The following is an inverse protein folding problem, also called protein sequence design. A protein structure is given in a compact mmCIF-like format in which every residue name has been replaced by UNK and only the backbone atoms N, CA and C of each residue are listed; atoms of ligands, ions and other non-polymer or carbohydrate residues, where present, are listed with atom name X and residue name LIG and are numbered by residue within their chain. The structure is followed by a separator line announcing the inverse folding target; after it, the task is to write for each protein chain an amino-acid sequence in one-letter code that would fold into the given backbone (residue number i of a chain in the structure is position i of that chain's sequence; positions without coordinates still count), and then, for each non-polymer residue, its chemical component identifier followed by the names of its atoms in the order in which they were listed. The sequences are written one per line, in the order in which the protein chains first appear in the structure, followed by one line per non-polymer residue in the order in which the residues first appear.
data_IF_746731681893
#
_entry.id   IF_746731681893
#
_cell.length_a   1.000
_cell.length_b   1.000
_cell.length_c   1.000
_cell.angle_alpha   90.00
_cell.angle_beta   90.00
_cell.angle_gamma   90.00
#
_symmetry.space_group_name_H-M   'P 1'
#
loop_
_entity.id
_entity.type
_entity.pdbx_description
1 polymer ?
#
# COMPACT_ATOMS: atom_id res chain seq x y z
N UNK A 1 -22.52 -18.54 -9.30
CA UNK A 1 -22.17 -17.66 -8.02
C UNK A 1 -22.33 -18.91 -7.14
N UNK A 2 -20.98 -19.93 -7.34
CA UNK A 2 -20.27 -20.95 -6.60
C UNK A 2 -19.40 -20.66 -5.75
N UNK A 3 -18.85 -21.20 -5.24
CA UNK A 3 -17.24 -21.42 -4.91
C UNK A 3 -16.66 -20.32 -3.55
N UNK A 4 -17.76 -19.37 -2.99
CA UNK A 4 -17.25 -18.61 -1.44
C UNK A 4 -16.99 -19.60 -0.61
N UNK A 5 -17.22 -20.77 -0.70
CA UNK A 5 -17.15 -22.01 0.37
C UNK A 5 -15.88 -22.74 0.14
N UNK A 6 -15.12 -22.83 -0.74
CA UNK A 6 -13.84 -23.20 -1.13
C UNK A 6 -13.01 -23.13 0.25
N UNK A 7 -12.57 -24.53 0.45
CA UNK A 7 -11.35 -24.45 1.28
C UNK A 7 -9.96 -24.71 0.35
N UNK A 8 -8.72 -23.76 1.37
CA UNK A 8 -7.58 -23.88 0.36
C UNK A 8 -6.25 -24.61 1.53
N UNK A 9 -5.51 -25.25 1.03
CA UNK A 9 -4.17 -26.07 2.22
C UNK A 9 -3.53 -24.81 2.25
N UNK A 10 -3.28 -24.36 3.82
CA UNK A 10 -2.42 -23.65 3.81
C UNK A 10 -0.75 -24.19 4.74
N UNK A 11 -0.08 -23.32 4.02
CA UNK A 11 1.60 -23.86 4.39
C UNK A 11 1.53 -22.49 5.34
N UNK A 12 2.20 -23.24 6.71
CA UNK A 12 2.07 -22.39 7.41
C UNK A 12 3.56 -22.44 8.34
N UNK A 13 4.99 -20.78 8.08
CA UNK A 13 6.02 -21.40 8.77
C UNK A 13 5.71 -21.53 10.34
N UNK A 14 6.31 -22.04 11.26
CA UNK A 14 6.58 -22.66 12.42
C UNK A 14 7.20 -21.30 13.04
N UNK A 15 7.69 -20.24 12.83
CA UNK A 15 8.52 -19.35 13.36
C UNK A 15 8.67 -18.32 12.16
N UNK A 16 8.77 -16.51 13.16
CA UNK A 16 9.05 -15.81 11.91
C UNK A 16 10.37 -15.93 11.39
N UNK A 17 10.62 -15.76 10.34
CA UNK A 17 11.40 -16.17 9.23
C UNK A 17 12.92 -15.21 9.87
N UNK A 18 13.88 -15.68 10.52
CA UNK A 18 15.56 -15.08 10.38
C UNK A 18 15.69 -14.35 9.44
N UNK A 19 16.83 -13.72 9.22
CA UNK A 19 17.52 -12.83 8.31
C UNK A 19 18.11 -13.69 7.12
N UNK A 20 18.57 -15.13 7.10
CA UNK A 20 18.33 -16.00 5.97
C UNK A 20 17.32 -16.61 5.22
N UNK A 21 16.02 -16.07 5.94
CA UNK A 21 14.85 -16.54 4.81
C UNK A 21 13.71 -15.19 5.05
N UNK A 22 14.02 -14.09 5.20
CA UNK A 22 14.09 -12.87 5.63
C UNK A 22 12.37 -12.35 4.24
N UNK A 23 13.01 -13.39 3.13
CA UNK A 23 11.76 -13.24 1.91
C UNK A 23 11.15 -14.46 1.76
N UNK A 24 11.08 -15.27 2.18
CA UNK A 24 10.55 -16.52 2.41
C UNK A 24 8.66 -15.95 2.77
N UNK A 25 7.78 -16.64 2.60
CA UNK A 25 6.41 -16.30 3.05
C UNK A 25 6.03 -16.72 4.46
N UNK A 26 4.89 -16.18 5.13
CA UNK A 26 5.03 -16.99 6.50
C UNK A 26 3.82 -17.66 6.35
N UNK A 27 2.60 -17.55 5.49
CA UNK A 27 1.90 -18.08 5.04
C UNK A 27 1.17 -17.81 3.43
N UNK A 28 1.19 -19.28 3.05
CA UNK A 28 0.85 -19.19 1.29
C UNK A 28 -0.27 -20.45 1.66
N UNK A 29 -1.06 -20.01 0.28
CA UNK A 29 -1.82 -20.96 -0.47
C UNK A 29 -1.74 -21.00 -1.84
N UNK A 30 -2.57 -21.49 -2.23
CA UNK A 30 -2.53 -22.18 -4.11
C UNK A 30 -3.48 -20.28 -4.55
N UNK A 31 -3.71 -19.82 -3.94
CA UNK A 31 -4.22 -18.10 -4.34
C UNK A 31 -3.24 -16.97 -3.63
N UNK A 32 -2.31 -17.20 -2.92
CA UNK A 32 -1.32 -16.16 -3.08
C UNK A 32 -0.45 -16.64 -1.50
N UNK A 33 0.30 -15.65 -0.85
CA UNK A 33 1.06 -15.84 -0.01
C UNK A 33 1.19 -14.12 1.11
N UNK A 34 1.70 -14.34 2.11
CA UNK A 34 1.35 -13.20 3.08
C UNK A 34 3.69 -13.14 3.84
N UNK A 35 3.97 -12.37 3.59
CA UNK A 35 5.04 -12.11 3.91
C UNK A 35 5.51 -11.02 5.46
N UNK A 36 5.98 -11.21 5.72
CA UNK A 36 6.28 -10.07 6.98
C UNK A 36 7.99 -9.59 7.04
N UNK A 37 7.59 -7.95 6.94
CA UNK A 37 9.17 -7.57 6.91
C UNK A 37 9.02 -5.89 6.51
N UNK A 38 9.79 -4.81 6.05
CA UNK A 38 9.26 -3.86 5.84
C UNK A 38 8.90 -4.03 4.21
N UNK A 39 7.48 -3.65 4.04
CA UNK A 39 7.40 -3.50 2.46
C UNK A 39 8.29 -3.09 1.59
N UNK A 40 9.17 -2.13 1.71
CA UNK A 40 9.88 -1.83 0.59
C UNK A 40 10.86 -2.67 0.23
N UNK A 41 11.32 -3.26 1.79
CA UNK A 41 12.53 -4.80 1.27
C UNK A 41 11.53 -6.07 0.77
N UNK A 42 10.77 -6.11 0.82
CA UNK A 42 9.56 -7.15 0.98
C UNK A 42 9.46 -6.79 -0.84
N UNK A 43 8.80 -6.13 -1.51
CA UNK A 43 8.69 -5.45 -2.23
C UNK A 43 10.08 -5.70 -3.64
N UNK A 44 11.01 -5.15 -2.90
CA UNK A 44 12.62 -5.64 -4.04
C UNK A 44 12.91 -6.72 -3.72
N UNK A 45 12.29 -7.90 -3.00
CA UNK A 45 12.98 -8.91 -2.89
C UNK A 45 12.81 -9.77 -4.02
N UNK A 46 13.67 -11.09 -4.44
CA UNK A 46 13.56 -11.92 -5.82
C UNK A 46 12.30 -12.21 -5.67
N UNK A 47 11.80 -12.58 -4.29
CA UNK A 47 10.31 -13.68 -4.81
C UNK A 47 9.40 -12.66 -5.42
N UNK A 48 9.41 -11.35 -4.70
CA UNK A 48 8.20 -10.47 -5.45
C UNK A 48 8.48 -9.54 -6.63
N UNK A 49 9.90 -9.36 -6.71
CA UNK A 49 10.54 -8.82 -8.02
C UNK A 49 9.85 -9.65 -9.27
N UNK A 50 10.23 -10.71 -9.35
CA UNK A 50 9.16 -11.27 -10.63
C UNK A 50 7.75 -11.29 -11.03
N UNK A 51 6.98 -10.66 -10.18
CA UNK A 51 5.58 -10.02 -10.76
C UNK A 51 6.01 -8.45 -10.82
N UNK A 52 6.73 -7.75 -10.98
CA UNK A 52 7.00 -6.40 -11.60
C UNK A 52 6.38 -6.27 -12.95
N UNK A 53 5.83 -5.40 -12.72
CA UNK A 53 4.61 -4.89 -14.12
C UNK A 53 3.74 -5.89 -14.69
N UNK A 54 3.17 -6.67 -13.71
CA UNK A 54 2.22 -7.85 -13.43
C UNK A 54 1.07 -8.15 -12.53
N UNK A 55 0.88 -6.63 -11.51
CA UNK A 55 0.26 -6.42 -10.86
C UNK A 55 -0.48 -5.97 -11.40
N UNK A 56 -2.17 -6.15 -11.40
CA UNK A 56 -3.27 -5.20 -11.91
C UNK A 56 -4.30 -4.47 -11.14
N UNK A 57 -3.61 -4.78 -9.72
CA UNK A 57 -3.91 -3.70 -8.49
C UNK A 57 -3.81 -3.91 -7.42
N UNK A 58 -2.66 -2.44 -6.80
CA UNK A 58 -2.05 -2.42 -5.62
C UNK A 58 -2.97 -1.89 -4.92
N UNK A 59 -3.36 -2.61 -3.65
CA UNK A 59 -4.28 -1.85 -2.14
C UNK A 59 -3.58 -1.19 -1.15
N UNK A 60 -3.52 -0.30 -0.71
CA UNK A 60 -3.16 0.05 0.88
C UNK A 60 -3.08 1.19 1.17
N UNK A 61 -3.38 0.94 2.84
CA UNK A 61 -3.77 2.14 3.52
C UNK A 61 -2.63 2.37 3.93
N UNK A 62 -1.21 2.99 4.19
CA UNK A 62 -0.06 3.51 4.65
C UNK A 62 -0.14 4.28 6.09
N UNK A 63 0.43 4.35 7.08
CA UNK A 63 0.01 4.87 8.10
C UNK A 63 0.25 6.07 8.27
N UNK A 64 -0.55 6.95 8.59
CA UNK A 64 -0.87 8.12 8.95
C UNK A 64 -1.03 8.52 9.76
N UNK A 65 0.13 9.49 10.26
CA UNK A 65 1.02 10.32 11.65
C UNK A 65 -0.59 11.02 12.06
N UNK A 66 -1.20 10.79 12.60
CA UNK A 66 -2.58 11.36 13.34
C UNK A 66 -1.54 12.01 14.42
N UNK A 67 -2.27 13.34 14.14
CA UNK A 67 -1.53 14.63 15.23
C UNK A 67 -1.77 14.30 16.64
N UNK A 68 -1.95 12.92 16.64
CA UNK A 68 -2.54 12.60 17.88
C UNK A 68 -1.09 11.40 18.40
N UNK A 69 -0.39 11.81 19.47
CA UNK A 69 1.13 10.37 19.89
C UNK A 69 0.01 9.42 19.94
N UNK A 70 0.65 8.23 18.90
CA UNK A 70 0.63 6.99 19.32
C UNK A 70 2.03 6.76 19.76
N UNK A 71 2.32 5.75 20.92
CA UNK A 71 3.48 5.69 20.92
C UNK A 71 4.97 5.13 20.06
N UNK A 72 4.65 4.75 18.84
CA UNK A 72 5.36 4.27 18.17
C UNK A 72 6.11 5.09 16.82
N UNK A 73 7.06 6.09 17.48
CA UNK A 73 7.97 6.87 16.36
C UNK A 73 6.95 7.71 15.25
N UNK A 74 6.28 8.03 15.63
CA UNK A 74 6.10 9.16 14.92
C UNK A 74 6.56 9.69 13.61
N UNK A 75 7.14 9.91 12.35
CA UNK A 75 7.58 10.44 11.87
C UNK A 75 6.62 11.76 11.10
N UNK A 76 7.45 13.15 11.15
CA UNK A 76 6.95 13.95 10.98
C UNK A 76 6.22 14.51 9.99
N UNK A 77 5.29 14.48 9.60
CA UNK A 77 4.49 15.06 8.54
C UNK A 77 5.30 15.57 6.94
N UNK A 78 6.26 16.21 7.19
CA UNK A 78 7.68 15.93 5.73
C UNK A 78 8.15 14.83 5.65
N UNK A 79 8.55 13.77 6.97
CA UNK A 79 9.06 12.80 6.71
C UNK A 79 8.34 11.67 6.06
N UNK A 80 6.84 11.43 6.32
CA UNK A 80 5.62 10.76 5.66
C UNK A 80 6.01 11.17 4.31
N UNK A 81 5.69 12.42 3.72
CA UNK A 81 5.91 13.01 2.43
C UNK A 81 7.07 12.17 1.86
N UNK A 82 8.02 12.43 1.91
CA UNK A 82 9.56 11.85 1.70
C UNK A 82 9.52 10.41 1.56
N UNK A 83 8.99 9.89 2.71
CA UNK A 83 8.46 8.24 2.65
C UNK A 83 7.90 7.83 1.71
N UNK A 84 6.89 8.26 1.30
CA UNK A 84 5.81 7.88 0.60
C UNK A 84 6.18 8.10 -1.08
N UNK A 85 7.52 9.61 -1.32
CA UNK A 85 7.90 10.00 -2.48
C UNK A 85 8.69 8.40 -2.48
N UNK A 86 9.75 7.66 -2.08
CA UNK A 86 10.28 6.73 -2.14
C UNK A 86 9.69 5.32 -2.51
N UNK A 87 8.52 5.33 -1.64
CA UNK A 87 7.93 4.20 -1.57
C UNK A 87 7.31 4.01 -3.20
N UNK A 88 5.94 4.80 -3.75
CA UNK A 88 4.75 4.96 -4.54
C UNK A 88 5.95 4.26 -6.35
N UNK A 89 6.93 5.16 -6.76
CA UNK A 89 7.76 4.18 -8.10
C UNK A 89 8.15 2.96 -7.34
N UNK A 90 8.36 2.40 -6.03
CA UNK A 90 7.99 0.89 -6.27
C UNK A 90 6.85 -0.23 -6.62
N UNK A 91 5.58 1.41 -5.78
CA UNK A 91 4.26 0.49 -6.19
C UNK A 91 3.81 0.47 -7.81
N UNK A 92 4.69 1.59 -8.57
CA UNK A 92 4.74 2.00 -9.36
C UNK A 92 5.03 0.59 -10.50
N UNK A 93 6.25 0.22 -10.01
CA UNK A 93 7.10 -0.63 -11.37
C UNK A 93 6.47 -2.07 -10.88
N UNK A 94 5.73 -2.38 -10.01
CA UNK A 94 4.99 -3.87 -9.69
C UNK A 94 3.40 -3.84 -11.08
N UNK A 95 3.04 -2.73 -10.91
CA UNK A 95 1.25 -2.87 -11.55
C UNK A 95 1.99 -2.48 -13.60
N UNK A 96 0.69 -3.13 -14.04
CA UNK A 96 0.60 -3.17 -15.09
C UNK A 96 0.24 -1.74 -15.90
N UNK A 97 0.85 -1.80 -17.13
CA UNK A 97 0.23 -0.38 -17.50
C UNK A 97 -0.98 0.17 -17.75
N UNK A 98 -2.23 -0.53 -17.46
CA UNK A 98 -3.40 -0.34 -16.96
C UNK A 98 -4.33 -0.55 -15.77
N UNK A 99 -3.04 -1.25 -15.03
CA UNK A 99 -3.15 -1.27 -13.59
C UNK A 99 -3.24 -0.12 -12.65
N UNK A 100 -3.88 -0.54 -11.63
CA UNK A 100 -4.04 0.84 -10.55
C UNK A 100 -3.98 0.30 -9.14
N UNK A 101 -3.39 1.58 -8.64
CA UNK A 101 -3.05 1.77 -7.22
C UNK A 101 -3.88 2.58 -6.17
N UNK A 102 -4.87 1.88 -5.81
CA UNK A 102 -5.76 2.75 -4.66
C UNK A 102 -5.28 2.69 -3.37
N UNK A 103 -4.63 4.46 -2.98
CA UNK A 103 -4.19 4.43 -1.40
C UNK A 103 -5.72 5.11 -0.72
N UNK A 104 -5.63 4.47 0.48
CA UNK A 104 -6.71 5.14 1.48
C UNK A 104 -5.91 5.80 2.28
N UNK A 105 -6.13 6.98 2.71
CA UNK A 105 -5.75 7.94 2.75
C UNK A 105 -7.28 8.64 4.52
N UNK A 106 -6.64 8.40 5.55
CA UNK A 106 -7.64 9.24 6.86
C UNK A 106 -7.47 10.62 6.78
N UNK A 107 -8.21 11.00 7.22
CA UNK A 107 -8.59 12.78 7.55
C UNK A 107 -7.44 13.23 8.61
N UNK A 108 -6.20 14.05 8.33
CA UNK A 108 -5.68 14.29 9.53
C UNK A 108 -6.10 15.91 10.12
N UNK A 109 -6.38 16.38 11.13
CA UNK A 109 -6.86 17.23 11.30
C UNK A 109 -5.57 18.04 12.05
N UNK A 110 -5.58 19.33 12.02
CA UNK A 110 -4.53 20.39 11.96
C UNK A 110 -4.77 20.82 13.59
N UNK A 111 -3.44 20.51 14.62
CA UNK A 111 -3.25 21.02 16.25
C UNK A 111 -4.04 22.10 15.98
N UNK A 112 -5.20 22.23 17.37
CA UNK A 112 -5.76 23.60 17.96
C UNK A 112 -6.24 24.08 16.86
N UNK A 113 -6.75 23.85 15.45
CA UNK A 113 -7.18 24.38 14.41
C UNK A 113 -8.89 23.30 14.45
N UNK A 114 -9.61 23.66 13.99
CA UNK A 114 -10.96 23.09 13.27
C UNK A 114 -10.52 22.90 11.57
N UNK A 115 -9.08 22.22 11.37
CA UNK A 115 -8.96 22.87 9.83
C UNK A 115 -8.01 21.61 9.44
N UNK A 116 -8.61 20.97 8.07
CA UNK A 116 -8.36 19.67 7.84
C UNK A 116 -6.76 19.68 7.10
N UNK A 117 -5.93 19.07 7.39
CA UNK A 117 -5.05 19.06 7.06
C UNK A 117 -4.82 18.36 5.28
N UNK A 118 -4.38 19.58 4.09
CA UNK A 118 -4.14 19.32 2.82
C UNK A 118 -3.10 18.73 2.42
N UNK A 119 -1.62 18.06 3.42
CA UNK A 119 -0.61 17.91 3.46
C UNK A 119 -0.77 15.88 2.44
N UNK A 120 -1.23 15.46 2.86
CA UNK A 120 -2.12 14.30 2.45
C UNK A 120 -2.19 14.44 0.83
N UNK A 121 -3.27 15.32 0.30
CA UNK A 121 -3.28 15.80 -1.14
C UNK A 121 -2.10 16.67 -1.71
N UNK A 122 -1.16 17.03 -1.39
CA UNK A 122 0.30 17.44 -1.87
C UNK A 122 1.03 16.09 -1.91
N UNK A 123 1.25 15.07 -1.03
CA UNK A 123 1.95 13.94 -1.44
C UNK A 123 1.37 13.45 -2.92
N UNK A 124 0.42 13.49 -3.49
CA UNK A 124 -0.45 12.96 -4.89
C UNK A 124 0.14 13.66 -5.34
N UNK A 125 0.67 14.96 -6.18
CA UNK A 125 1.18 15.26 -7.39
C UNK A 125 2.87 15.27 -6.88
N UNK A 126 3.55 14.98 -6.39
CA UNK A 126 5.21 14.58 -6.17
C UNK A 126 5.55 13.54 -7.21
N UNK A 127 4.43 12.09 -6.81
CA UNK A 127 4.20 10.33 -7.66
C UNK A 127 3.56 10.95 -8.69
N UNK A 128 3.41 11.77 -9.47
CA UNK A 128 2.74 11.69 -10.75
C UNK A 128 3.13 12.13 -12.20
N UNK A 129 4.66 11.83 -12.12
CA UNK A 129 5.66 11.73 -12.93
C UNK A 129 5.65 10.76 -13.69
N UNK A 130 5.10 9.74 -13.19
CA UNK A 130 5.30 8.40 -14.08
C UNK A 130 4.17 7.58 -14.43
N UNK A 131 3.15 7.95 -15.20
CA UNK A 131 2.19 7.12 -16.15
C UNK A 131 1.41 6.55 -15.62
N UNK A 132 0.83 5.86 -14.55
CA UNK A 132 -0.01 5.52 -14.19
C UNK A 132 -1.47 5.93 -13.61
N UNK A 133 -2.62 5.36 -13.55
CA UNK A 133 -3.80 5.97 -12.44
C UNK A 133 -3.86 5.58 -11.60
N UNK A 134 -3.24 6.79 -10.56
CA UNK A 134 -3.07 6.52 -9.43
C UNK A 134 -4.93 7.41 -8.73
N UNK A 135 -5.56 6.38 -7.57
CA UNK A 135 -6.71 6.66 -6.83
C UNK A 135 -6.36 7.00 -5.72
N UNK A 136 -6.85 8.40 -4.92
CA UNK A 136 -6.96 8.84 -3.92
C UNK A 136 -8.34 9.35 -3.18
N UNK A 137 -8.88 8.61 -1.87
CA UNK A 137 -9.84 8.88 -1.78
C UNK A 137 -9.77 9.27 0.07
N UNK A 138 -10.21 10.19 0.75
CA UNK A 138 -10.42 11.07 1.42
C UNK A 138 -11.59 11.23 2.78
N UNK A 139 -12.81 9.91 1.68
CA UNK A 139 -14.01 10.11 2.57
C UNK A 139 -14.75 8.78 2.78
N UNK A 140 -14.91 8.23 4.10
CA UNK A 140 -16.37 7.11 4.54
C UNK A 140 -17.47 7.48 3.28
N UNK A 141 -16.85 6.55 2.11
CA UNK A 141 -18.49 6.41 0.90
C UNK A 141 -18.22 7.44 -0.12
N UNK A 142 -17.74 7.62 -1.37
CA UNK A 142 -18.73 7.68 -2.64
C UNK A 142 -18.53 6.48 -3.15
N UNK A 143 -19.29 6.00 -4.16
CA UNK A 143 -19.42 5.13 -5.41
C UNK A 143 -19.68 5.94 -6.65
N UNK A 144 -19.08 5.46 -8.13
CA UNK A 144 -19.38 5.84 -9.35
C UNK A 144 -19.22 6.97 -10.40
N UNK A 145 -19.37 6.86 -11.48
CA UNK A 145 -19.28 5.84 -12.74
C UNK A 145 -18.65 6.11 -13.56
N UNK A 146 -18.09 5.44 -14.79
CA UNK A 146 -17.55 5.94 -16.33
C UNK A 146 -17.72 7.54 -17.17
N UNK A 147 -17.34 7.27 -18.17
CA UNK A 147 -17.53 8.19 -19.62
C UNK A 147 -16.40 7.34 -20.63
N UNK A 148 -17.09 6.57 -21.80
CA UNK A 148 -16.80 6.46 -22.65
C UNK A 148 -14.95 5.70 -23.28
N UNK A 149 -14.85 4.68 -23.69
CA UNK A 149 -15.84 3.75 -25.03
C UNK A 149 -16.14 2.54 -24.80
#
# INVERSE_FOLDING_TARGET
MADWFVTHEASIAAARPGDADAFAPVYATALGALYHGMSEEVLRSPSLSTHAGRVQLVMTSPPFPLNTKKAYGNRTQDEYVSWFADFAPLLREMVTEDGSIVIEIGNAWMPGKPVMSTHVLKAFPMTFATGARWFADASSRVLSFPPGH
#
